data_IF_557338353440
#
_entry.id   IF_557338353440
#
_cell.length_a   1.000
_cell.length_b   1.000
_cell.length_c   1.000
_cell.angle_alpha   90.00
_cell.angle_beta   90.00
_cell.angle_gamma   90.00
#
_symmetry.space_group_name_H-M   'P 1'
#
loop_
_entity.id
_entity.type
_entity.pdbx_description
1 polymer ?
#
# COMPACT_ATOMS: atom_id res chain seq x y z
N UNK A 1 1.97 -36.05 -13.72
CA UNK A 1 1.51 -35.42 -12.67
C UNK A 1 2.35 -36.16 -11.56
N UNK A 2 3.08 -34.32 -11.40
CA UNK A 2 4.05 -34.48 -10.52
C UNK A 2 3.38 -34.32 -9.02
N UNK A 3 3.12 -35.50 -8.10
CA UNK A 3 2.77 -34.75 -6.75
C UNK A 3 3.47 -33.76 -5.89
N UNK A 4 2.60 -32.71 -5.32
CA UNK A 4 2.83 -31.90 -4.72
C UNK A 4 2.88 -32.39 -3.41
N UNK A 5 4.59 -32.44 -2.89
CA UNK A 5 4.92 -33.00 -1.98
C UNK A 5 3.74 -32.78 -0.39
N UNK A 6 3.57 -33.58 0.27
CA UNK A 6 2.81 -33.50 1.60
C UNK A 6 3.59 -32.76 2.87
N UNK A 7 3.15 -31.15 2.55
CA UNK A 7 3.34 -30.58 3.36
C UNK A 7 2.44 -30.63 4.57
N UNK A 8 2.49 -31.17 6.11
CA UNK A 8 1.19 -31.12 7.27
C UNK A 8 0.69 -29.89 7.12
N UNK A 9 -0.42 -30.14 7.21
CA UNK A 9 -1.90 -29.08 7.21
C UNK A 9 -1.71 -28.14 7.82
N UNK A 10 -0.72 -28.65 9.25
CA UNK A 10 -0.83 -27.31 10.40
C UNK A 10 0.01 -26.67 9.93
N UNK A 11 0.66 -25.55 8.99
CA UNK A 11 1.25 -24.50 9.13
C UNK A 11 1.53 -23.82 7.27
N UNK A 12 0.42 -23.84 7.00
CA UNK A 12 -0.08 -23.39 5.61
C UNK A 12 0.56 -21.39 6.24
N UNK A 13 1.15 -21.13 5.53
CA UNK A 13 1.36 -19.30 5.84
C UNK A 13 0.05 -18.82 4.39
N UNK A 14 -0.12 -17.77 4.86
CA UNK A 14 -0.56 -16.93 3.80
C UNK A 14 0.21 -16.66 3.08
N UNK A 15 0.09 -16.38 1.61
CA UNK A 15 0.86 -16.19 0.44
C UNK A 15 0.64 -15.02 0.01
N UNK A 16 1.97 -13.84 -0.22
CA UNK A 16 1.54 -12.40 -0.37
C UNK A 16 2.49 -12.53 -1.98
N UNK A 17 2.07 -11.82 -3.10
CA UNK A 17 2.49 -11.72 -4.21
C UNK A 17 2.49 -9.92 -4.76
N UNK A 18 3.95 -9.62 -4.57
CA UNK A 18 4.00 -8.40 -3.93
C UNK A 18 5.15 -7.47 -5.13
N UNK A 19 5.37 -6.46 -6.02
CA UNK A 19 6.01 -5.41 -5.85
C UNK A 19 6.74 -4.13 -5.21
N UNK A 20 7.91 -4.51 -5.03
CA UNK A 20 8.67 -3.35 -4.20
C UNK A 20 7.87 -2.08 -4.27
N UNK A 21 7.99 -1.72 -5.39
CA UNK A 21 7.96 0.05 -5.46
C UNK A 21 5.91 0.15 -5.95
N UNK A 22 5.24 -0.74 -5.80
CA UNK A 22 3.79 -0.70 -5.70
C UNK A 22 3.46 -0.06 -4.46
N UNK A 23 3.05 1.05 -4.67
CA UNK A 23 1.99 1.64 -3.91
C UNK A 23 0.81 0.81 -3.32
N UNK A 24 -0.08 0.59 -4.14
CA UNK A 24 -1.12 -0.71 -3.17
C UNK A 24 0.07 -2.10 -2.78
N UNK A 25 0.70 -2.27 -3.24
CA UNK A 25 1.91 -3.56 -2.76
C UNK A 25 2.20 -2.89 -1.18
N UNK A 26 2.87 -1.84 -1.02
CA UNK A 26 3.08 -0.92 -0.12
C UNK A 26 2.39 -1.30 0.88
N UNK A 27 1.25 -0.35 0.86
CA UNK A 27 -0.11 -0.55 2.07
C UNK A 27 -0.53 -1.37 2.40
N UNK A 28 -0.87 -2.74 1.42
CA UNK A 28 -1.14 -4.32 2.09
C UNK A 28 0.36 -4.46 3.32
N UNK A 29 2.03 -4.37 2.45
CA UNK A 29 2.96 -4.55 3.24
C UNK A 29 3.20 -3.77 4.99
N UNK A 30 2.47 -2.72 4.36
CA UNK A 30 2.95 -1.71 6.00
C UNK A 30 1.63 -2.27 6.90
N UNK A 31 0.46 -2.80 6.14
CA UNK A 31 -0.09 -3.33 7.60
C UNK A 31 0.33 -4.75 8.01
N UNK A 32 0.57 -5.40 6.74
CA UNK A 32 0.99 -6.75 7.83
C UNK A 32 2.46 -6.62 8.88
N UNK A 33 3.27 -5.81 8.29
CA UNK A 33 3.97 -5.48 9.19
C UNK A 33 3.93 -4.87 10.50
N UNK A 34 2.64 -4.05 10.32
CA UNK A 34 1.96 -3.30 11.77
C UNK A 34 1.63 -4.46 12.58
N UNK A 35 0.74 -5.20 11.82
CA UNK A 35 -0.02 -6.32 12.71
C UNK A 35 0.92 -7.42 13.20
N UNK A 36 1.98 -7.46 12.99
CA UNK A 36 2.55 -8.84 13.05
C UNK A 36 2.09 -10.36 12.69
N UNK A 37 1.17 -9.98 11.44
CA UNK A 37 0.69 -11.54 10.74
C UNK A 37 1.67 -11.79 10.75
N UNK A 38 2.41 -13.31 10.02
CA UNK A 38 3.19 -13.73 9.52
C UNK A 38 2.86 -14.16 7.78
N UNK A 39 3.10 -14.16 6.67
CA UNK A 39 3.12 -14.20 5.73
C UNK A 39 4.60 -14.95 4.72
N UNK A 40 4.18 -15.81 3.59
CA UNK A 40 5.31 -16.32 3.29
C UNK A 40 5.27 -14.29 1.95
N UNK A 41 6.12 -14.19 1.46
CA UNK A 41 6.43 -12.98 0.93
C UNK A 41 7.05 -13.29 -0.64
N UNK A 42 6.68 -13.06 -1.74
CA UNK A 42 7.01 -13.57 -2.77
C UNK A 42 6.91 -11.71 -3.43
N UNK A 43 8.41 -12.05 -3.76
CA UNK A 43 8.80 -10.30 -4.49
C UNK A 43 8.66 -10.60 -6.13
N UNK A 44 7.82 -9.93 -6.66
CA UNK A 44 8.02 -10.47 -8.22
C UNK A 44 8.37 -9.26 -9.11
N UNK A 45 8.51 -9.69 -10.54
CA UNK A 45 8.58 -9.01 -11.42
C UNK A 45 7.19 -8.29 -12.53
N UNK A 46 6.71 -7.71 -12.60
CA UNK A 46 5.85 -6.99 -13.02
C UNK A 46 5.53 -7.77 -14.93
N UNK A 47 6.84 -7.37 -15.25
CA UNK A 47 6.77 -8.03 -16.75
C UNK A 47 7.24 -9.65 -16.77
N UNK A 48 7.26 -10.12 -15.96
CA UNK A 48 7.36 -11.69 -15.74
C UNK A 48 6.41 -12.09 -14.26
N UNK A 49 5.05 -12.45 -14.34
CA UNK A 49 4.51 -12.66 -13.51
C UNK A 49 4.10 -14.15 -13.04
N UNK A 50 4.55 -14.55 -12.16
CA UNK A 50 3.99 -16.27 -11.79
C UNK A 50 2.75 -17.10 -12.22
N UNK A 51 3.06 -17.79 -12.68
CA UNK A 51 2.02 -18.87 -13.21
C UNK A 51 0.68 -18.95 -11.94
N UNK A 52 0.92 -19.13 -10.84
CA UNK A 52 0.60 -19.90 -9.31
C UNK A 52 -0.01 -18.08 -9.17
N UNK A 53 0.43 -16.73 -9.28
CA UNK A 53 -0.25 -15.88 -9.06
C UNK A 53 -1.17 -15.37 -9.93
N UNK A 54 -1.44 -15.59 -11.16
CA UNK A 54 -2.25 -15.80 -12.24
C UNK A 54 -3.36 -16.59 -12.12
N UNK A 55 -3.43 -17.66 -11.59
CA UNK A 55 -4.64 -18.47 -11.43
C UNK A 55 -4.92 -18.23 -11.06
N UNK A 56 -4.49 -17.73 -9.26
CA UNK A 56 -5.04 -17.41 -7.97
C UNK A 56 -6.14 -16.19 -8.36
N UNK A 57 -5.63 -14.73 -9.24
CA UNK A 57 -5.70 -13.72 -9.56
C UNK A 57 -5.39 -13.20 -10.86
N UNK A 58 -6.49 -13.75 -11.84
CA UNK A 58 -6.94 -13.64 -13.13
C UNK A 58 -6.40 -11.79 -13.48
N UNK A 59 -6.34 -10.97 -12.42
CA UNK A 59 -6.30 -9.32 -13.11
C UNK A 59 -5.21 -9.14 -12.97
N UNK A 60 -3.99 -10.27 -12.80
CA UNK A 60 -2.76 -10.14 -12.56
C UNK A 60 -1.97 -9.13 -12.30
N UNK A 61 -2.67 -8.12 -11.08
CA UNK A 61 -2.21 -7.21 -10.62
C UNK A 61 -1.74 -7.44 -9.11
N UNK A 62 -0.91 -6.61 -8.95
CA UNK A 62 -0.21 -6.83 -7.27
C UNK A 62 -0.92 -5.43 -6.23
N UNK A 63 -0.91 -5.93 -4.82
CA UNK A 63 -0.65 -7.39 -4.12
C UNK A 63 -1.24 -8.35 -4.36
N UNK A 64 -1.50 -9.27 -4.21
CA UNK A 64 -2.59 -10.68 -4.12
C UNK A 64 -1.74 -11.49 -2.91
N UNK A 65 -3.15 -11.63 -2.20
CA UNK A 65 -2.99 -12.55 -0.72
C UNK A 65 -3.89 -13.88 -1.17
N UNK A 66 -2.82 -14.90 -0.86
CA UNK A 66 -3.77 -16.07 -0.89
C UNK A 66 -3.60 -16.45 0.43
N UNK A 67 -4.44 -17.14 1.15
CA UNK A 67 -5.11 -17.34 2.27
C UNK A 67 -4.96 -19.33 2.24
N UNK A 68 -4.63 -19.87 3.16
CA UNK A 68 -4.71 -21.27 3.57
C UNK A 68 -5.69 -21.90 3.75
N UNK A 69 -7.34 -21.54 3.43
CA UNK A 69 -8.48 -22.20 3.44
C UNK A 69 -8.55 -21.98 1.80
N UNK A 70 -8.06 -21.35 1.16
CA UNK A 70 -7.92 -20.91 -0.64
C UNK A 70 -8.71 -19.99 -1.07
N UNK A 71 -9.09 -18.69 -0.23
CA UNK A 71 -9.68 -18.02 -0.31
C UNK A 71 -8.52 -16.87 -0.38
N UNK A 72 -8.73 -15.84 -2.13
CA UNK A 72 -7.75 -14.75 -2.05
C UNK A 72 -8.56 -13.63 -2.07
N UNK A 73 -7.18 -12.68 -1.80
CA UNK A 73 -7.62 -10.97 -1.44
C UNK A 73 -7.01 -10.45 -2.75
N UNK A 74 -7.59 -9.93 -3.14
CA UNK A 74 -6.94 -9.46 -4.57
C UNK A 74 -6.84 -7.59 -4.64
N UNK A 75 -7.53 -7.27 -3.95
CA UNK A 75 -7.74 -5.75 -3.30
C UNK A 75 -6.38 -5.58 -2.13
N UNK A 76 -5.67 -4.35 -2.31
CA UNK A 76 -4.44 -3.91 -1.16
C UNK A 76 -5.52 -3.51 0.13
N UNK A 77 -6.72 -2.77 -0.09
CA UNK A 77 -7.42 -2.36 1.31
C UNK A 77 -8.10 -3.59 1.75
N UNK A 78 -8.39 -4.37 0.90
CA UNK A 78 -8.98 -5.45 2.11
C UNK A 78 -7.88 -6.65 2.84
N UNK A 79 -6.61 -6.45 1.97
CA UNK A 79 -5.67 -6.71 2.63
C UNK A 79 -5.20 -5.99 3.65
N UNK A 80 -4.96 -4.91 3.68
CA UNK A 80 -5.21 -4.24 5.04
C UNK A 80 -6.04 -4.59 5.83
N UNK A 81 -7.08 -4.49 6.01
CA UNK A 81 -8.49 -4.53 6.83
C UNK A 81 -7.99 -6.12 6.83
N UNK A 82 -7.82 -7.05 6.35
CA UNK A 82 -7.65 -8.43 6.94
C UNK A 82 -6.39 -8.63 8.00
N UNK A 83 -5.23 -7.94 7.87
CA UNK A 83 -4.61 -7.61 8.24
C UNK A 83 -4.67 -7.53 9.92
N UNK A 84 -5.06 -6.04 9.67
CA UNK A 84 -5.94 -5.35 10.79
C UNK A 84 -6.99 -6.23 11.97
N UNK A 85 -7.94 -7.34 11.15
CA UNK A 85 -8.55 -8.63 11.90
C UNK A 85 -7.96 -9.07 12.23
N UNK A 86 -6.47 -9.31 12.39
CA UNK A 86 -5.47 -10.51 12.84
C UNK A 86 -4.93 -9.79 14.03
N UNK A 87 -4.54 -8.78 14.24
CA UNK A 87 -3.86 -7.67 15.17
C UNK A 87 -3.99 -6.77 14.49
N UNK A 88 -4.63 -5.22 15.74
CA UNK A 88 -4.50 -4.09 15.36
C UNK A 88 -3.87 -3.08 16.57
N UNK A 89 -2.70 -3.45 16.78
CA UNK A 89 -2.21 -3.33 18.60
C UNK A 89 -2.59 -1.68 18.80
N UNK A 90 -2.68 -0.55 17.84
CA UNK A 90 -2.77 0.95 17.64
C UNK A 90 -4.05 1.40 17.71
N UNK A 91 -4.58 0.26 17.40
CA UNK A 91 -6.03 0.93 16.38
C UNK A 91 -6.49 2.22 15.30
N UNK A 92 -5.17 1.08 14.54
CA UNK A 92 -5.83 2.22 12.85
C UNK A 92 -7.06 1.65 12.24
N UNK A 93 -7.82 0.79 12.83
CA UNK A 93 -8.87 0.88 12.26
C UNK A 93 -9.87 1.30 13.46
N UNK A 94 -9.89 2.73 14.10
CA UNK A 94 -11.00 2.91 15.60
C UNK A 94 -12.35 2.37 15.77
N UNK A 95 -12.39 1.93 16.81
CA UNK A 95 -14.00 1.83 16.71
C UNK A 95 -15.19 2.73 17.08
N UNK A 96 -14.40 4.37 16.96
CA UNK A 96 -14.94 5.01 17.02
C UNK A 96 -16.20 5.08 15.09
N UNK A 97 -17.59 5.01 14.84
CA UNK A 97 -17.49 4.73 13.96
C UNK A 97 -17.89 6.79 13.03
N UNK A 98 -17.94 7.36 13.50
CA UNK A 98 -17.56 8.82 13.81
C UNK A 98 -16.13 9.00 12.69
N UNK A 99 -15.51 8.40 13.24
CA UNK A 99 -13.84 8.26 12.84
C UNK A 99 -13.88 7.47 11.76
N UNK A 100 -14.43 6.31 11.51
CA UNK A 100 -14.37 5.65 10.51
C UNK A 100 -14.70 6.12 9.23
N UNK A 101 -16.24 6.83 9.13
CA UNK A 101 -16.74 7.26 8.02
C UNK A 101 -16.30 8.96 7.39
N UNK A 102 -15.09 9.53 8.29
CA UNK A 102 -13.90 9.97 7.80
C UNK A 102 -12.81 9.07 6.79
N UNK A 103 -12.61 7.89 7.70
CA UNK A 103 -11.52 7.28 6.75
C UNK A 103 -11.58 6.91 5.46
N UNK A 104 -12.85 5.89 5.16
CA UNK A 104 -13.12 5.54 3.61
C UNK A 104 -13.39 6.02 3.03
N UNK A 105 -13.98 7.42 2.99
CA UNK A 105 -14.12 8.36 2.09
C UNK A 105 -12.79 8.94 1.47
N UNK A 106 -11.93 9.13 2.19
CA UNK A 106 -10.61 10.02 2.06
C UNK A 106 -9.85 8.54 1.10
N UNK A 107 -9.95 7.41 1.54
CA UNK A 107 -9.45 6.67 0.67
C UNK A 107 -9.74 6.17 -0.29
N UNK A 108 -11.47 6.19 -0.79
CA UNK A 108 -11.90 6.42 -2.02
C UNK A 108 -11.72 7.37 -2.67
N UNK A 109 -11.51 7.97 -1.94
CA UNK A 109 -11.44 9.56 -2.86
C UNK A 109 -9.29 9.41 -3.43
N UNK A 110 -8.82 8.90 -2.79
CA UNK A 110 -7.35 8.62 -2.81
C UNK A 110 -7.00 7.34 -4.46
N UNK A 111 -8.18 6.47 -4.48
CA UNK A 111 -8.18 5.16 -5.10
C UNK A 111 -8.96 5.79 -6.40
N UNK A 112 -9.31 6.47 -6.26
CA UNK A 112 -10.40 6.73 -7.51
C UNK A 112 -9.90 8.49 -8.23
N UNK A 113 -10.71 9.21 -7.77
CA UNK A 113 -10.21 10.44 -8.71
C UNK A 113 -8.88 11.24 -8.21
N UNK A 114 -8.53 10.90 -7.26
CA UNK A 114 -6.99 11.30 -6.93
C UNK A 114 -5.67 10.68 -7.56
N UNK A 115 -6.36 8.89 -7.84
CA UNK A 115 -5.41 8.30 -8.48
C UNK A 115 -5.54 8.53 -9.83
N UNK A 116 -6.34 8.38 -10.44
CA UNK A 116 -6.57 9.41 -12.19
C UNK A 116 -5.77 10.24 -12.41
N UNK A 117 -5.72 11.35 -11.33
CA UNK A 117 -4.77 12.36 -11.52
C UNK A 117 -3.48 11.95 -11.49
N UNK A 118 -2.97 11.27 -10.47
CA UNK A 118 -1.55 10.73 -10.32
C UNK A 118 -1.09 10.25 -11.50
N UNK A 119 -1.97 9.20 -12.16
CA UNK A 119 -1.33 8.71 -13.25
C UNK A 119 -1.12 9.61 -14.84
N UNK A 120 -2.12 10.16 -14.97
CA UNK A 120 -1.94 11.05 -15.63
C UNK A 120 -0.86 11.99 -15.62
N UNK A 121 -0.90 12.45 -14.35
CA UNK A 121 0.59 13.57 -14.55
C UNK A 121 1.90 12.57 -14.23
N UNK A 122 1.87 11.43 -13.64
CA UNK A 122 3.21 10.35 -13.59
C UNK A 122 3.32 9.95 -15.49
N UNK A 123 2.08 9.76 -16.25
CA UNK A 123 2.68 9.16 -17.56
C UNK A 123 2.16 10.40 -18.26
N UNK A 124 1.85 11.25 -17.99
CA UNK A 124 1.23 12.25 -18.85
C UNK A 124 2.16 12.23 -20.42
N UNK A 125 2.88 11.84 -20.99
CA UNK A 125 3.54 11.53 -22.51
C UNK A 125 2.00 10.78 -23.03
N UNK A 126 1.32 9.46 -22.15
CA UNK A 126 0.04 8.66 -22.62
C UNK A 126 -0.95 9.33 -22.54
N UNK A 127 -0.92 10.65 -21.96
CA UNK A 127 -2.07 11.45 -21.78
C UNK A 127 -2.20 12.60 -22.84
N UNK A 128 -2.05 12.94 -23.71
CA UNK A 128 -1.37 14.10 -24.45
C UNK A 128 -2.52 15.44 -24.72
N UNK A 129 -3.63 14.71 -24.04
CA UNK A 129 -5.09 15.26 -24.20
C UNK A 129 -5.27 17.07 -23.47
N UNK A 130 -4.28 17.40 -21.96
CA UNK A 130 -3.86 18.49 -21.06
C UNK A 130 -2.36 18.40 -20.94
N UNK A 131 -2.23 19.42 -20.89
CA UNK A 131 -0.41 19.82 -20.50
C UNK A 131 -0.42 19.04 -18.94
N UNK A 132 1.55 18.48 -18.77
CA UNK A 132 1.10 18.12 -17.66
C UNK A 132 1.12 18.53 -16.53
N UNK A 133 1.03 19.58 -16.34
CA UNK A 133 0.82 20.89 -14.88
C UNK A 133 -0.63 20.78 -14.28
N UNK A 134 -1.69 20.68 -15.55
CA UNK A 134 -2.99 20.41 -16.02
C UNK A 134 -3.48 19.15 -14.79
N UNK A 135 -3.02 18.53 -15.17
CA UNK A 135 -3.00 16.96 -14.06
C UNK A 135 -2.46 16.87 -12.72
N UNK A 136 -1.53 17.56 -12.50
CA UNK A 136 -1.10 18.43 -11.10
C UNK A 136 -2.24 18.80 -10.56
N UNK A 137 -2.44 19.77 -11.15
CA UNK A 137 -3.66 20.62 -10.74
C UNK A 137 -4.90 20.19 -9.92
N UNK A 138 -5.19 18.80 -10.97
CA UNK A 138 -6.11 18.09 -10.75
C UNK A 138 -6.07 17.09 -9.59
N UNK A 139 -4.57 16.69 -8.97
CA UNK A 139 -4.22 16.50 -8.10
C UNK A 139 -4.47 16.83 -7.01
N UNK A 140 -3.43 18.31 -6.80
CA UNK A 140 -3.88 18.87 -6.05
C UNK A 140 -5.09 19.66 -5.05
N UNK A 141 -5.73 19.48 -5.76
CA UNK A 141 -7.40 19.37 -4.98
C UNK A 141 -7.54 18.49 -3.97
N UNK A 142 -6.93 17.39 -3.72
CA UNK A 142 -6.56 16.57 -3.00
C UNK A 142 -5.62 16.82 -1.92
N UNK A 143 -4.54 17.15 -2.31
CA UNK A 143 -3.87 17.92 -1.37
C UNK A 143 -3.58 18.78 -0.64
N UNK A 144 -4.71 19.62 -1.12
CA UNK A 144 -5.50 21.34 -0.42
C UNK A 144 -6.30 20.63 1.01
N UNK A 145 -7.41 19.39 0.39
CA UNK A 145 -7.87 18.43 1.64
C UNK A 145 -6.85 18.07 2.62
N UNK A 146 -6.06 17.23 2.38
CA UNK A 146 -5.09 16.57 2.86
C UNK A 146 -4.55 17.83 4.43
N UNK A 147 -3.75 18.78 3.46
CA UNK A 147 -3.42 19.59 4.18
C UNK A 147 -4.55 20.57 5.15
N UNK A 148 -5.50 20.64 4.67
CA UNK A 148 -6.39 20.96 5.75
C UNK A 148 -6.92 20.33 6.86
N UNK A 149 -6.80 19.16 6.09
CA UNK A 149 -7.07 18.18 7.79
C UNK A 149 -5.98 18.36 8.90
N UNK A 150 -4.79 18.11 7.90
CA UNK A 150 -3.63 18.12 8.62
C UNK A 150 -3.25 19.73 9.64
N UNK A 151 -3.96 20.83 9.36
CA UNK A 151 -4.14 21.71 9.71
C UNK A 151 -4.93 21.76 11.23
N UNK A 152 -5.64 20.61 11.70
CA UNK A 152 -6.32 20.76 12.69
C UNK A 152 -5.92 19.29 13.47
N UNK A 153 -4.99 18.60 12.49
CA UNK A 153 -4.76 16.66 13.68
C UNK A 153 -3.10 17.06 13.11
N UNK A 154 -2.52 16.23 14.24
CA UNK A 154 -1.15 15.17 13.42
C UNK A 154 -1.21 14.53 12.22
N UNK A 155 -2.57 13.91 12.17
CA UNK A 155 -2.85 12.56 11.02
C UNK A 155 -4.05 12.88 10.21
N UNK A 156 -4.56 12.54 9.51
CA UNK A 156 -5.48 12.75 8.23
C UNK A 156 -6.78 12.95 9.09
N UNK A 157 -6.99 11.86 10.24
CA UNK A 157 -8.46 11.70 10.82
C UNK A 157 -8.17 11.50 12.76
N UNK A 158 -7.29 12.47 12.67
CA UNK A 158 -7.07 12.84 14.40
C UNK A 158 -5.31 12.97 14.86
N UNK A 159 -5.23 12.57 16.08
CA UNK A 159 -3.47 12.94 16.82
C UNK A 159 -2.94 11.83 16.81
N UNK A 160 -3.49 10.30 15.98
CA UNK A 160 -2.81 9.09 15.70
C UNK A 160 -2.93 8.87 14.38
N UNK A 161 -2.12 7.75 14.21
CA UNK A 161 -1.96 7.31 12.46
C UNK A 161 -3.32 6.27 12.54
N UNK A 162 -3.79 6.65 11.30
CA UNK A 162 -5.32 5.33 11.22
C UNK A 162 -4.72 4.88 9.68
N UNK A 163 -5.90 3.95 9.47
CA UNK A 163 -6.14 3.14 8.07
C UNK A 163 -5.67 4.40 7.36
N UNK A 164 -6.65 5.52 7.36
CA UNK A 164 -6.48 6.61 6.24
C UNK A 164 -5.05 6.52 6.03
N UNK A 165 -3.96 7.03 6.72
CA UNK A 165 -2.80 7.72 6.61
C UNK A 165 -1.75 6.53 6.12
N UNK A 166 -2.34 5.41 6.40
CA UNK A 166 -1.40 4.52 5.80
C UNK A 166 -1.76 3.48 4.63
N UNK A 167 -2.90 3.93 4.20
CA UNK A 167 -3.07 3.72 2.93
C UNK A 167 -2.90 4.40 1.90
N UNK A 168 -3.02 6.09 2.05
CA UNK A 168 -2.91 6.62 1.21
C UNK A 168 -1.39 7.59 0.85
N UNK A 169 -0.24 7.30 2.14
CA UNK A 169 1.01 7.96 2.12
C UNK A 169 1.35 7.16 0.55
N UNK A 170 1.46 5.90 0.88
CA UNK A 170 2.23 5.42 -0.54
C UNK A 170 2.07 6.31 -1.99
N UNK A 171 0.56 6.59 -1.64
CA UNK A 171 0.12 7.26 -3.12
C UNK A 171 0.73 8.74 -2.95
N UNK A 172 0.89 9.46 -2.06
CA UNK A 172 1.20 11.09 -2.52
C UNK A 172 2.66 10.99 -2.47
N UNK A 173 3.61 9.81 -1.77
CA UNK A 173 4.84 9.42 -2.12
C UNK A 173 5.16 9.48 -3.74
N UNK A 174 4.55 9.07 -4.53
CA UNK A 174 4.35 8.56 -5.94
C UNK A 174 3.98 9.60 -6.14
N UNK A 175 3.15 10.98 -5.99
CA UNK A 175 2.66 11.78 -6.82
C UNK A 175 4.22 12.76 -6.64
N UNK A 176 4.61 12.77 -5.68
CA UNK A 176 5.73 13.56 -5.22
C UNK A 176 7.28 13.35 -5.77
N UNK A 177 7.34 12.02 -5.70
CA UNK A 177 8.65 11.54 -6.69
C UNK A 177 8.14 11.90 -8.55
N UNK A 178 7.32 12.61 -9.01
CA UNK A 178 6.87 13.02 -10.14
C UNK A 178 7.67 13.87 -10.64
N UNK A 179 7.46 14.59 -9.42
CA UNK A 179 8.64 16.23 -9.71
C UNK A 179 8.82 16.26 -8.07
N UNK A 180 10.23 15.80 -8.03
CA UNK A 180 10.58 16.16 -6.80
C UNK A 180 10.55 17.74 -5.83
N UNK A 181 11.13 18.45 -7.11
CA UNK A 181 11.59 20.20 -7.11
C UNK A 181 10.51 20.69 -6.68
N UNK A 182 9.27 21.16 -7.72
CA UNK A 182 7.93 21.22 -7.58
C UNK A 182 7.57 20.75 -6.05
N UNK A 183 7.25 19.67 -5.33
CA UNK A 183 6.34 19.47 -4.33
C UNK A 183 7.10 19.79 -2.95
N UNK A 184 8.73 19.70 -3.05
CA UNK A 184 9.41 20.65 -2.01
C UNK A 184 8.80 22.21 -2.06
N UNK A 185 8.72 22.85 -3.32
CA UNK A 185 8.63 23.94 -3.46
C UNK A 185 6.92 24.46 -3.07
N UNK A 186 6.02 23.53 -2.83
CA UNK A 186 4.13 23.66 -2.98
C UNK A 186 4.07 24.14 -1.85
N UNK A 187 2.81 24.91 -1.52
CA UNK A 187 2.47 25.26 -0.77
C UNK A 187 1.43 24.60 0.50
N UNK A 188 1.91 23.39 0.22
CA UNK A 188 1.53 22.33 1.38
C UNK A 188 2.58 21.77 2.22
N UNK A 189 2.74 22.24 3.52
CA UNK A 189 3.99 22.58 4.54
C UNK A 189 3.89 21.09 5.35
N UNK A 190 2.53 21.31 5.73
CA UNK A 190 2.11 20.06 6.61
C UNK A 190 2.30 18.40 5.99
N UNK A 191 1.36 18.72 4.69
CA UNK A 191 1.84 17.36 3.97
C UNK A 191 2.93 16.96 3.64
N UNK A 192 4.13 17.62 3.34
CA UNK A 192 5.23 17.25 2.83
C UNK A 192 6.15 16.81 4.36
N UNK A 193 5.29 17.73 5.30
CA UNK A 193 6.46 17.22 7.11
C UNK A 193 5.52 15.85 7.31
N UNK A 194 4.15 15.54 7.11
CA UNK A 194 3.52 14.46 7.33
C UNK A 194 4.01 13.24 6.32
N UNK A 195 4.38 13.70 5.05
CA UNK A 195 4.88 12.33 4.31
C UNK A 195 6.25 11.99 4.56
N UNK A 196 7.54 12.92 5.00
CA UNK A 196 8.47 12.54 5.53
C UNK A 196 8.54 12.25 6.66
N UNK A 197 7.50 12.49 7.73
CA UNK A 197 7.37 11.16 9.21
C UNK A 197 7.40 9.45 8.77
N UNK A 198 6.64 9.51 7.35
CA UNK A 198 6.18 8.13 7.05
C UNK A 198 7.66 7.58 6.53
N UNK A 199 8.32 8.40 5.38
CA UNK A 199 9.67 7.91 4.83
C UNK A 199 10.62 7.95 5.90
N UNK A 200 10.72 8.58 6.50
CA UNK A 200 12.04 8.29 7.72
C UNK A 200 11.69 7.13 8.57
N UNK A 201 9.99 6.71 8.69
CA UNK A 201 9.68 5.56 9.71
C UNK A 201 10.77 4.30 9.36
N UNK A 202 11.43 3.62 10.20
CA UNK A 202 11.50 2.53 10.72
C UNK A 202 10.80 1.58 9.97
N UNK A 203 9.26 1.44 10.19
CA UNK A 203 8.58 0.10 9.34
C UNK A 203 8.51 1.19 8.00
N UNK A 204 8.57 1.72 7.28
CA UNK A 204 8.78 2.00 5.91
C UNK A 204 10.21 1.65 5.23
N UNK A 205 11.21 2.07 6.12
CA UNK A 205 12.49 1.43 5.45
C UNK A 205 12.11 0.18 5.73
N UNK A 206 11.68 -0.50 6.67
CA UNK A 206 11.53 -2.44 6.75
C UNK A 206 10.56 -2.66 5.72
N UNK A 207 9.44 -2.19 5.07
CA UNK A 207 8.99 -2.97 3.90
C UNK A 207 9.19 -2.41 2.56
N UNK A 208 10.63 -1.52 2.45
CA UNK A 208 11.01 -1.16 1.25
C UNK A 208 12.54 -1.77 1.12
N UNK A 209 12.95 -2.76 2.05
CA UNK A 209 13.82 -3.42 2.24
C UNK A 209 14.23 -4.09 0.51
N UNK A 210 15.38 -4.17 -0.26
CA UNK A 210 15.41 -5.04 -1.27
C UNK A 210 15.41 -6.73 -1.32
N UNK A 211 14.35 -7.07 -1.16
CA UNK A 211 13.93 -8.74 -1.59
C UNK A 211 14.71 -9.38 -2.54
N UNK A 212 15.19 -10.44 -2.38
CA UNK A 212 15.32 -11.50 -3.58
C UNK A 212 13.90 -11.84 -4.83
N UNK A 213 14.05 -11.44 -5.62
CA UNK A 213 13.20 -11.65 -6.73
C UNK A 213 12.80 -13.75 -6.30
N UNK A 214 11.20 -13.81 -6.06
CA UNK A 214 10.52 -14.97 -5.53
C UNK A 214 11.06 -16.06 -7.42
N UNK A 215 11.23 -17.48 -7.21
CA UNK A 215 11.33 -18.01 -8.63
C UNK A 215 10.30 -19.53 -8.13
N UNK A 216 9.63 -19.35 -9.27
CA UNK A 216 8.89 -20.60 -9.22
C UNK A 216 9.20 -21.87 -8.71
N UNK A 217 8.53 -22.55 -7.58
CA UNK A 217 9.11 -23.68 -7.10
C UNK A 217 10.00 -23.32 -5.80
N UNK A 218 10.49 -22.29 -5.71
CA UNK A 218 11.20 -21.90 -4.19
C UNK A 218 9.96 -21.38 -3.12
N UNK A 219 10.67 -21.21 -1.64
CA UNK A 219 9.72 -20.88 -0.65
C UNK A 219 9.94 -19.12 -0.62
N UNK A 220 9.32 -18.63 -0.24
CA UNK A 220 9.51 -16.85 -0.21
C UNK A 220 9.68 -16.36 1.11
N UNK A 221 9.98 -15.63 1.02
CA UNK A 221 10.76 -15.01 2.67
C UNK A 221 9.39 -14.84 3.65
N UNK A 222 9.39 -15.31 4.84
CA UNK A 222 9.19 -14.71 6.21
C UNK A 222 8.71 -13.69 6.22
N UNK A 223 7.67 -12.66 6.24
CA UNK A 223 7.24 -11.36 6.21
C UNK A 223 5.92 -10.83 7.49
N UNK A 224 6.26 -10.40 8.63
CA UNK A 224 7.62 -9.77 8.86
C UNK A 224 8.81 -10.62 9.15
N UNK A 225 9.72 -10.49 9.45
CA UNK A 225 10.94 -11.41 9.86
C UNK A 225 10.58 -11.82 11.57
N UNK A 226 11.06 -12.87 12.17
CA UNK A 226 10.39 -12.75 13.78
C UNK A 226 11.24 -11.91 14.21
N UNK A 227 12.61 -11.36 13.70
CA UNK A 227 12.99 -10.28 14.93
C UNK A 227 12.95 -9.03 14.54
N UNK A 228 11.57 -8.30 13.77
CA UNK A 228 11.48 -7.47 13.78
C UNK A 228 10.04 -6.63 14.20
N UNK A 229 9.83 -7.43 15.10
CA UNK A 229 8.13 -7.29 15.62
C UNK A 229 8.90 -6.31 17.33
#
# INVERSE_FOLDING_TARGET
MPRLANRPEEFLLPVLYSFRRCPYAMRARMAIAYSGVTVELRDILLKDKPKDMVAASPKATVPVLSLPDGSVLEESLDIMLWALTQNDPNRWLPEDTAKRDQIFPLIEENDGPFKTSLDRYKYHVRFPEKPREAYRQEGEEFFEKLERNLSEHRYLVGDNITLADTAIFPFIRQFANSDTKWFDASPYPRLRHWLDDFLSSERFAYIMKKRPIWTEGTVGELFPDRDAA
#
